data_IF_384465958557
#
_entry.id   IF_384465958557
#
_cell.length_a   1.000
_cell.length_b   1.000
_cell.length_c   1.000
_cell.angle_alpha   90.00
_cell.angle_beta   90.00
_cell.angle_gamma   90.00
#
_symmetry.space_group_name_H-M   'P 1'
#
loop_
_entity.id
_entity.type
_entity.pdbx_description
1 polymer ?
#
# COMPACT_ATOMS: atom_id res chain seq x y z
N UNK A 1 -32.06 14.49 -25.45
CA UNK A 1 -30.71 14.98 -25.13
C UNK A 1 -30.56 14.48 -23.40
N UNK A 2 -30.82 14.07 -23.14
CA UNK A 2 -30.73 13.63 -21.65
C UNK A 2 -29.71 11.91 -21.46
N UNK A 3 -30.18 11.52 -22.22
CA UNK A 3 -29.76 9.60 -22.08
C UNK A 3 -28.17 9.77 -22.44
N UNK A 4 -28.03 10.36 -24.08
CA UNK A 4 -26.76 11.08 -24.50
C UNK A 4 -25.64 11.36 -23.62
N UNK A 5 -26.35 12.47 -22.43
CA UNK A 5 -25.31 13.32 -22.02
C UNK A 5 -25.23 12.39 -20.68
N UNK A 6 -25.99 11.34 -20.26
CA UNK A 6 -25.74 10.03 -19.11
C UNK A 6 -24.81 9.28 -19.44
N UNK A 7 -24.81 8.59 -20.76
CA UNK A 7 -24.29 7.90 -21.59
C UNK A 7 -22.52 8.50 -21.45
N UNK A 8 -22.34 9.83 -21.55
CA UNK A 8 -21.30 10.13 -21.76
C UNK A 8 -20.46 10.26 -20.92
N UNK A 9 -21.36 10.81 -19.10
CA UNK A 9 -21.08 11.10 -18.13
C UNK A 9 -20.53 9.80 -17.64
N UNK A 10 -21.15 8.98 -17.78
CA UNK A 10 -20.65 7.28 -17.43
C UNK A 10 -19.41 6.76 -17.83
N UNK A 11 -19.46 7.16 -19.02
CA UNK A 11 -18.14 6.85 -20.16
C UNK A 11 -17.23 7.13 -19.09
N UNK A 12 -17.29 8.70 -19.26
CA UNK A 12 -16.18 9.44 -18.70
C UNK A 12 -15.87 9.06 -17.04
N UNK A 13 -16.91 8.64 -16.15
CA UNK A 13 -16.83 8.17 -15.26
C UNK A 13 -15.55 7.02 -14.80
N UNK A 14 -15.83 5.53 -16.09
CA UNK A 14 -15.63 4.93 -16.36
C UNK A 14 -14.10 4.86 -16.05
N UNK A 15 -13.98 5.47 -17.34
CA UNK A 15 -12.53 5.88 -18.06
C UNK A 15 -11.49 6.25 -17.25
N UNK A 16 -11.78 7.31 -15.75
CA UNK A 16 -11.14 7.75 -15.01
C UNK A 16 -11.00 6.66 -13.98
N UNK A 17 -12.16 6.15 -13.44
CA UNK A 17 -11.94 5.27 -12.13
C UNK A 17 -11.43 4.09 -12.65
N UNK A 18 -11.48 3.39 -14.26
CA UNK A 18 -10.69 2.12 -14.19
C UNK A 18 -9.68 2.05 -14.27
N UNK A 19 -8.38 2.95 -14.50
CA UNK A 19 -7.06 2.81 -14.58
C UNK A 19 -7.33 2.64 -12.84
N UNK A 20 -7.04 3.58 -12.07
CA UNK A 20 -7.27 3.76 -10.64
C UNK A 20 -8.06 2.48 -9.85
N UNK A 21 -8.99 2.33 -10.19
CA UNK A 21 -9.30 0.76 -9.94
C UNK A 21 -8.31 -0.54 -9.77
N UNK A 22 -8.21 -0.66 -11.03
CA UNK A 22 -7.20 -1.52 -11.80
C UNK A 22 -5.69 -1.58 -11.23
N UNK A 23 -5.32 -0.08 -10.99
CA UNK A 23 -4.06 0.24 -10.24
C UNK A 23 -4.28 -0.31 -8.63
N UNK A 24 -5.35 0.01 -7.86
CA UNK A 24 -5.56 0.01 -6.72
C UNK A 24 -6.16 -1.58 -6.64
N UNK A 25 -6.56 -2.49 -7.39
CA UNK A 25 -6.73 -3.78 -7.36
C UNK A 25 -5.62 -4.95 -7.89
N UNK A 26 -4.55 -4.20 -8.73
CA UNK A 26 -3.22 -4.85 -9.00
C UNK A 26 -2.53 -4.76 -7.65
N UNK A 27 -2.38 -3.63 -6.75
CA UNK A 27 -2.25 -3.18 -5.59
C UNK A 27 -2.82 -4.44 -4.35
N UNK A 28 -3.51 -4.54 -4.83
CA UNK A 28 -4.42 -5.45 -3.46
C UNK A 28 -4.12 -6.83 -4.11
N UNK A 29 -4.20 -7.08 -5.13
CA UNK A 29 -3.98 -8.57 -5.20
C UNK A 29 -3.06 -9.07 -4.40
N UNK A 30 -1.87 -8.75 -4.80
CA UNK A 30 -0.86 -9.21 -3.35
C UNK A 30 -1.05 -9.36 -1.83
N UNK A 31 -2.39 -8.63 -0.77
CA UNK A 31 -2.42 -8.68 0.06
C UNK A 31 -3.35 -10.02 0.07
N UNK A 32 -4.20 -10.10 -0.58
CA UNK A 32 -5.54 -11.64 -0.83
C UNK A 32 -4.69 -12.79 -1.19
N UNK A 33 -3.81 -12.70 -1.67
CA UNK A 33 -2.70 -13.81 -2.09
C UNK A 33 -1.61 -14.25 -1.07
N UNK A 34 -1.20 -13.12 0.02
CA UNK A 34 -0.59 -13.17 1.42
C UNK A 34 -1.50 -13.81 2.24
N UNK A 35 -2.87 -13.12 2.70
CA UNK A 35 -3.90 -13.14 3.66
C UNK A 35 -3.72 -14.93 3.38
N UNK A 36 -4.12 -15.56 2.12
CA UNK A 36 -4.38 -16.57 1.94
C UNK A 36 -3.42 -17.55 2.02
N UNK A 37 -2.00 -16.81 1.61
CA UNK A 37 -1.00 -17.66 1.69
C UNK A 37 -0.61 -17.96 2.91
N UNK A 38 -0.73 -16.89 4.40
CA UNK A 38 -0.41 -17.21 5.83
C UNK A 38 -1.43 -18.05 6.24
N UNK A 39 -2.52 -18.15 5.91
CA UNK A 39 -3.39 -19.02 6.20
C UNK A 39 -3.51 -20.70 5.73
N UNK A 40 -2.48 -20.66 4.55
CA UNK A 40 -2.06 -21.89 4.11
C UNK A 40 -0.85 -22.56 4.39
N UNK A 41 0.62 -21.32 4.88
CA UNK A 41 1.16 -21.18 5.59
C UNK A 41 1.53 -21.98 6.89
N UNK A 42 0.56 -21.16 7.70
CA UNK A 42 0.02 -21.64 9.47
C UNK A 42 0.04 -23.42 9.31
N UNK A 43 -0.48 -23.78 8.07
CA UNK A 43 -0.85 -25.28 7.77
C UNK A 43 0.74 -26.47 7.13
N UNK A 44 1.16 -25.03 7.02
CA UNK A 44 2.47 -26.39 6.14
C UNK A 44 3.87 -26.32 6.34
N UNK A 45 3.95 -25.58 7.65
CA UNK A 45 5.52 -25.58 8.34
C UNK A 45 6.50 -24.28 7.72
N UNK A 46 7.38 -24.23 8.71
CA UNK A 46 8.43 -23.38 8.36
C UNK A 46 9.36 -23.22 7.35
N UNK A 47 8.53 -22.59 6.16
CA UNK A 47 9.35 -22.98 4.61
C UNK A 47 9.40 -20.99 4.17
N UNK A 48 10.95 -20.91 4.62
CA UNK A 48 11.51 -19.28 4.07
C UNK A 48 11.28 -19.50 2.56
N UNK A 49 10.66 -18.35 2.24
CA UNK A 49 11.22 -17.57 0.68
C UNK A 49 9.63 -17.07 0.61
N UNK A 50 9.75 -15.30 1.15
CA UNK A 50 8.82 -14.07 0.73
C UNK A 50 9.94 -13.72 -0.34
N UNK A 51 9.67 -12.62 -1.39
CA UNK A 51 10.60 -12.21 -1.78
C UNK A 51 11.76 -11.76 -1.00
N UNK A 52 13.00 -11.30 -1.70
CA UNK A 52 14.36 -11.47 -0.60
C UNK A 52 13.84 -9.76 -0.14
N UNK A 53 13.74 -10.10 1.02
CA UNK A 53 13.82 -8.75 2.09
C UNK A 53 14.58 -7.19 1.55
N UNK A 54 15.64 -7.54 0.63
CA UNK A 54 16.55 -6.44 0.20
C UNK A 54 15.91 -5.98 -0.84
N UNK A 55 15.02 -6.38 -1.66
CA UNK A 55 13.78 -5.58 -2.39
C UNK A 55 13.06 -5.03 -1.86
N UNK A 56 12.25 -5.36 -0.90
CA UNK A 56 11.39 -4.78 -0.10
C UNK A 56 12.41 -3.63 0.46
N UNK A 57 13.32 -3.90 1.39
CA UNK A 57 14.10 -2.19 1.65
C UNK A 57 14.13 -1.13 0.34
N UNK A 58 14.83 -1.66 -0.71
CA UNK A 58 14.91 -0.81 -1.96
C UNK A 58 13.55 -0.21 -2.60
N UNK A 59 12.31 -1.46 -2.72
CA UNK A 59 11.16 -0.33 -2.80
C UNK A 59 10.80 0.54 -2.12
N UNK A 60 10.64 -0.12 -0.91
CA UNK A 60 10.41 1.69 0.77
C UNK A 60 11.23 2.78 0.39
N UNK A 61 12.44 2.44 0.26
CA UNK A 61 13.40 3.84 -0.33
C UNK A 61 12.90 4.73 -0.91
N UNK A 62 12.37 3.87 -2.59
CA UNK A 62 12.41 4.48 -3.80
C UNK A 62 11.49 5.10 -3.52
N UNK A 63 9.86 4.51 -2.69
CA UNK A 63 8.72 5.03 -2.64
C UNK A 63 8.48 6.39 -1.46
N UNK A 64 9.43 6.37 -0.53
CA UNK A 64 9.97 7.05 0.56
C UNK A 64 10.30 8.89 -0.04
N UNK A 65 11.27 8.76 -0.77
CA UNK A 65 12.19 9.46 -2.08
C UNK A 65 11.12 9.85 -2.85
N UNK A 66 10.06 9.10 -3.69
CA UNK A 66 8.88 9.81 -4.43
C UNK A 66 8.22 10.47 -4.02
N UNK A 67 7.84 10.71 -2.58
CA UNK A 67 7.01 11.22 -1.82
C UNK A 67 7.78 12.42 -1.35
N UNK A 68 8.87 12.61 -1.17
CA UNK A 68 9.44 13.26 -0.07
C UNK A 68 9.71 15.09 -1.52
N UNK A 69 9.69 14.04 -2.82
CA UNK A 69 10.06 15.04 -4.01
C UNK A 69 8.80 15.91 -4.75
N UNK A 70 7.52 15.57 -3.73
CA UNK A 70 6.61 16.03 -4.75
C UNK A 70 6.63 17.94 -4.32
N UNK A 71 6.43 18.00 -4.99
CA UNK A 71 6.37 19.48 -6.18
C UNK A 71 5.33 20.18 -4.81
N UNK A 72 5.57 21.53 -4.95
CA UNK A 72 4.02 22.22 -3.89
C UNK A 72 3.04 22.72 -5.36
N UNK A 73 1.78 22.54 -4.75
CA UNK A 73 0.59 22.55 -5.79
C UNK A 73 0.29 20.82 -6.13
N UNK A 74 1.07 19.88 -5.74
CA UNK A 74 0.57 18.52 -5.51
C UNK A 74 -0.61 18.59 -5.24
N UNK A 75 -2.05 17.71 -6.22
CA UNK A 75 -3.26 17.69 -5.39
C UNK A 75 -3.44 16.81 -4.31
N UNK A 76 -3.89 17.28 -3.69
CA UNK A 76 -4.41 16.46 -1.97
C UNK A 76 -4.69 14.85 -2.23
N UNK A 77 -5.60 14.60 -3.12
CA UNK A 77 -5.68 13.03 -3.73
C UNK A 77 -4.26 12.27 -3.75
N UNK A 78 -3.97 13.34 -4.95
CA UNK A 78 -2.78 12.32 -4.94
C UNK A 78 -1.74 11.98 -4.00
N UNK A 79 -1.51 13.04 -2.84
CA UNK A 79 -0.59 12.58 -1.69
C UNK A 79 -0.90 11.84 -0.95
N UNK A 80 -2.42 11.48 -0.95
CA UNK A 80 -3.71 10.81 0.00
C UNK A 80 -2.89 9.45 -0.65
N UNK A 81 -3.61 9.05 -2.12
CA UNK A 81 -3.06 7.99 -2.57
C UNK A 81 -1.95 7.29 -2.70
N UNK A 82 -0.42 8.32 -2.70
CA UNK A 82 0.83 8.09 -2.29
C UNK A 82 1.03 7.73 -1.31
N UNK A 83 0.49 8.26 -0.23
CA UNK A 83 0.44 8.03 1.03
C UNK A 83 -0.37 6.69 2.04
N UNK A 84 -1.56 6.25 1.29
CA UNK A 84 -1.67 4.64 1.04
C UNK A 84 -1.42 3.81 0.72
N UNK A 85 -0.62 4.13 -0.83
CA UNK A 85 0.56 3.05 -1.17
C UNK A 85 1.33 2.97 -0.28
N UNK A 86 2.28 3.82 0.57
CA UNK A 86 3.08 3.74 1.49
C UNK A 86 2.86 3.24 2.50
N UNK A 87 1.82 3.22 3.58
CA UNK A 87 1.22 2.01 4.50
C UNK A 87 0.83 0.75 3.94
N UNK A 88 0.38 0.61 3.06
CA UNK A 88 0.41 -0.82 2.15
C UNK A 88 1.72 -1.23 1.42
N UNK A 89 3.07 -0.60 1.63
CA UNK A 89 4.52 -1.33 1.58
C UNK A 89 4.77 -1.34 3.18
N UNK A 90 4.80 -0.44 3.69
CA UNK A 90 5.06 -1.10 5.19
C UNK A 90 4.44 -2.09 6.25
N UNK A 91 3.26 -2.40 5.46
CA UNK A 91 2.10 -3.54 6.15
C UNK A 91 3.18 -4.42 5.38
N UNK A 92 2.94 -4.79 4.30
CA UNK A 92 4.27 -5.85 3.07
C UNK A 92 5.51 -5.97 4.04
N UNK A 93 6.48 -4.90 4.30
CA UNK A 93 7.34 -5.24 4.83
C UNK A 93 7.15 -5.88 6.48
N UNK A 94 5.91 -5.40 7.38
CA UNK A 94 5.96 -6.21 8.30
C UNK A 94 5.27 -7.28 8.57
N UNK A 95 5.11 -7.89 7.31
CA UNK A 95 4.45 -9.21 7.00
C UNK A 95 5.49 -10.39 6.66
N UNK A 96 6.68 -9.83 6.32
CA UNK A 96 8.07 -10.36 5.80
C UNK A 96 9.07 -10.55 7.10
N UNK A 97 8.77 -9.89 8.15
CA UNK A 97 9.28 -9.99 9.08
C UNK A 97 8.81 -10.46 10.49
N UNK A 98 7.49 -10.48 10.12
CA UNK A 98 6.35 -10.74 11.30
C UNK A 98 5.99 -9.88 12.24
N UNK A 99 6.35 -8.52 11.97
CA UNK A 99 6.12 -7.21 12.69
C UNK A 99 4.83 -6.90 13.42
N UNK A 100 4.06 -7.39 14.17
CA UNK A 100 2.77 -6.44 14.39
C UNK A 100 2.21 -5.02 13.86
N UNK A 101 1.38 -4.87 13.31
CA UNK A 101 0.75 -3.34 13.21
C UNK A 101 -0.51 -3.23 12.85
N UNK A 102 -0.88 -1.76 13.48
CA UNK A 102 -2.10 -1.68 12.99
C UNK A 102 -2.98 -0.49 11.91
N UNK A 103 -2.10 -0.40 10.99
CA UNK A 103 -2.04 0.79 9.80
C UNK A 103 -3.46 0.76 8.78
N UNK A 104 -3.81 -0.39 8.79
CA UNK A 104 -4.72 -0.57 8.05
C UNK A 104 -6.42 -0.22 9.03
N UNK A 105 -6.23 -0.52 10.04
CA UNK A 105 -7.28 -0.67 11.11
C UNK A 105 -7.49 1.69 12.00
N UNK A 106 -6.42 2.06 10.89
CA UNK A 106 -6.71 3.31 11.33
C UNK A 106 -7.04 4.02 10.72
N UNK A 107 -8.27 5.23 10.58
CA UNK A 107 -8.70 6.34 9.55
C UNK A 107 -7.69 7.31 9.80
N UNK A 108 -7.38 8.14 8.62
CA UNK A 108 -6.52 8.90 7.83
C UNK A 108 -6.59 10.29 9.03
N UNK A 109 -5.11 10.42 9.58
CA UNK A 109 -4.79 11.51 10.15
C UNK A 109 -3.92 11.21 11.40
N UNK A 110 -3.54 12.15 12.82
CA UNK A 110 -2.79 11.68 13.32
C UNK A 110 -2.80 10.49 13.91
N UNK A 111 -3.39 9.98 14.06
CA UNK A 111 -3.41 8.77 14.89
C UNK A 111 -2.49 7.77 13.71
N UNK A 112 -2.63 7.06 12.64
CA UNK A 112 -2.13 6.58 11.71
C UNK A 112 -0.78 6.90 11.23
N UNK A 113 -0.72 8.44 11.02
CA UNK A 113 0.55 8.70 11.29
C UNK A 113 1.82 8.12 12.35
N UNK A 114 0.98 8.53 13.63
CA UNK A 114 1.83 7.84 14.41
C UNK A 114 2.40 6.68 14.66
N UNK A 115 1.70 5.10 13.81
CA UNK A 115 1.62 4.33 14.26
C UNK A 115 2.88 3.93 12.70
N UNK A 116 2.44 4.51 12.10
CA UNK A 116 3.39 5.03 10.69
C UNK A 116 5.29 4.73 10.84
N UNK A 117 5.23 6.12 12.15
CA UNK A 117 6.16 6.01 12.93
C UNK A 117 6.78 4.58 13.35
N UNK A 118 5.84 4.23 13.87
CA UNK A 118 6.09 3.15 15.04
C UNK A 118 6.82 1.91 14.24
N UNK A 119 5.81 1.70 13.31
CA UNK A 119 6.40 0.40 12.50
C UNK A 119 7.25 1.08 11.60
N UNK A 120 7.77 2.16 10.88
CA UNK A 120 8.97 2.18 10.19
C UNK A 120 10.21 1.85 11.29
N UNK A 121 9.70 2.51 12.29
CA UNK A 121 11.36 2.30 13.64
C UNK A 121 11.49 0.56 14.16
N UNK A 122 9.61 -0.39 13.85
CA UNK A 122 9.76 -1.75 14.19
C UNK A 122 10.63 -2.67 13.07
N UNK A 123 10.64 -1.72 11.57
CA UNK A 123 11.28 -2.78 10.72
C UNK A 123 12.75 -1.89 10.35
N UNK A 124 12.77 -0.89 11.06
CA UNK A 124 14.67 -0.62 11.29
C UNK A 124 15.10 -1.53 12.33
N UNK A 125 14.44 -1.73 13.20
CA UNK A 125 15.25 -2.96 14.26
C UNK A 125 15.13 -4.13 13.47
N UNK A 126 14.43 -4.64 12.67
CA UNK A 126 14.24 -5.82 11.90
C UNK A 126 15.35 -5.75 10.63
N UNK A 127 16.11 -4.56 11.03
CA UNK A 127 17.14 -4.61 9.52
C UNK A 127 16.64 -3.92 7.95
N UNK A 128 15.29 -3.15 8.30
CA UNK A 128 14.65 -2.68 7.20
C UNK A 128 14.40 -1.31 7.48
N UNK A 129 14.84 -0.10 6.17
CA UNK A 129 15.37 1.01 5.92
C UNK A 129 15.12 2.04 4.78
#
# INVERSE_FOLDING_TARGET
MGDVAVTNVVLLVVAVLAPTVLFWLLLRLPRVVDGLGAAVRRRRGPSPTGPPIERLAADLERVRRTLAEFPPGTPQVRRRAAGEAYDALLAQACRAVDVPHTLDQLPQGMAREVERLRVEEALRRAGIS
#
